data_IF_454561058311
#
_entry.id   IF_454561058311
#
_cell.length_a   1.000
_cell.length_b   1.000
_cell.length_c   1.000
_cell.angle_alpha   90.00
_cell.angle_beta   90.00
_cell.angle_gamma   90.00
#
_symmetry.space_group_name_H-M   'P 1'
#
loop_
_entity.id
_entity.type
_entity.pdbx_description
1 polymer ?
#
# COMPACT_ATOMS: atom_id res chain seq x y z
N UNK A 1 -6.32 -17.69 8.58
CA UNK A 1 -7.27 -16.13 8.76
C UNK A 1 -5.89 -15.63 9.46
N UNK A 2 -5.33 -14.22 8.47
CA UNK A 2 -4.17 -13.78 9.31
C UNK A 2 -4.65 -12.72 10.09
N UNK A 3 -4.26 -12.81 11.24
CA UNK A 3 -3.96 -11.78 12.12
C UNK A 3 -3.83 -10.57 11.97
N UNK A 4 -3.95 -9.32 12.51
CA UNK A 4 -4.03 -7.89 12.08
C UNK A 4 -2.39 -7.52 12.13
N UNK A 5 -1.87 -8.65 13.01
CA UNK A 5 -0.20 -8.14 13.13
C UNK A 5 0.68 -8.69 12.41
N UNK A 6 0.03 -9.87 11.41
CA UNK A 6 0.61 -10.81 10.78
C UNK A 6 0.38 -10.54 9.37
N UNK A 7 -0.58 -9.17 9.25
CA UNK A 7 -1.04 -8.44 7.98
C UNK A 7 -0.15 -7.58 7.77
N UNK A 8 0.01 -6.59 8.72
CA UNK A 8 1.16 -5.32 8.71
C UNK A 8 2.28 -5.85 8.82
N UNK A 9 2.95 -6.95 9.09
CA UNK A 9 4.17 -8.04 9.15
C UNK A 9 4.12 -8.09 7.00
N UNK A 10 3.20 -8.50 6.93
CA UNK A 10 3.31 -8.71 5.49
C UNK A 10 3.48 -7.68 4.64
N UNK A 11 2.45 -6.75 5.13
CA UNK A 11 2.94 -5.77 4.17
C UNK A 11 3.93 -4.59 4.46
N UNK A 12 4.52 -4.52 6.01
CA UNK A 12 5.82 -4.13 5.87
C UNK A 12 7.17 -4.36 5.35
N UNK A 13 6.99 -6.27 5.25
CA UNK A 13 8.02 -6.76 4.57
C UNK A 13 8.13 -6.91 3.40
N UNK A 14 6.93 -6.57 2.52
CA UNK A 14 7.02 -6.43 0.76
C UNK A 14 7.47 -4.94 0.61
N UNK A 15 6.73 -3.95 1.23
CA UNK A 15 7.20 -2.69 0.97
C UNK A 15 8.90 -2.72 0.82
N UNK A 16 9.56 -3.00 1.98
CA UNK A 16 10.55 -3.01 2.48
C UNK A 16 11.41 -4.23 1.55
N UNK A 17 11.53 -4.84 0.16
CA UNK A 17 11.69 -5.20 -0.49
C UNK A 17 12.53 -4.43 -1.22
N UNK A 18 13.70 -5.11 -2.07
CA UNK A 18 15.01 -3.99 -3.10
C UNK A 18 13.44 -3.27 -4.29
N UNK A 19 14.30 -1.99 -4.46
CA UNK A 19 13.37 -1.41 -5.22
C UNK A 19 14.02 -1.99 -6.72
N UNK A 20 12.76 -2.29 -7.24
CA UNK A 20 13.21 -3.50 -8.64
C UNK A 20 12.45 -2.44 -9.95
N UNK A 21 11.75 -1.74 -9.76
CA UNK A 21 10.82 -0.97 -10.66
C UNK A 21 10.31 0.41 -10.30
N UNK A 22 9.98 1.39 -11.47
CA UNK A 22 9.80 2.67 -10.78
C UNK A 22 8.62 2.71 -9.82
N UNK A 23 7.88 1.76 -9.94
CA UNK A 23 6.36 1.80 -8.94
C UNK A 23 7.04 1.22 -7.82
N UNK A 24 8.25 0.85 -7.10
CA UNK A 24 9.05 0.89 -6.29
C UNK A 24 9.70 1.25 -5.40
N UNK A 25 9.86 2.67 -6.13
CA UNK A 25 10.14 4.25 -5.18
C UNK A 25 8.80 4.78 -4.32
N UNK A 26 8.14 4.49 -4.68
CA UNK A 26 6.98 4.66 -4.14
C UNK A 26 6.48 4.12 -2.84
N UNK A 27 7.20 3.06 -2.17
CA UNK A 27 7.06 2.07 -1.21
C UNK A 27 7.17 3.12 -0.15
N UNK A 28 8.23 3.74 -0.18
CA UNK A 28 8.20 4.43 1.58
C UNK A 28 7.33 5.37 2.01
N UNK A 29 6.61 5.76 0.59
CA UNK A 29 4.88 7.04 0.55
C UNK A 29 3.80 6.06 1.40
N UNK A 30 3.90 5.01 0.69
CA UNK A 30 2.98 3.38 1.04
C UNK A 30 2.76 3.45 2.49
N UNK A 31 4.15 3.36 2.50
CA UNK A 31 4.07 2.66 4.32
C UNK A 31 4.10 3.43 5.26
N UNK A 32 3.96 4.93 5.25
CA UNK A 32 4.28 6.29 5.86
C UNK A 32 2.87 6.57 5.82
N UNK A 33 1.92 6.66 4.75
CA UNK A 33 0.29 6.23 4.75
C UNK A 33 -0.57 5.31 5.50
N UNK A 34 0.11 3.85 5.73
CA UNK A 34 0.05 3.06 6.23
C UNK A 34 0.13 3.40 7.95
N UNK A 35 1.05 3.38 8.15
CA UNK A 35 1.53 4.20 9.69
C UNK A 35 0.28 5.11 9.97
N UNK A 36 0.09 5.94 9.17
CA UNK A 36 -0.48 7.20 9.36
C UNK A 36 -2.08 6.90 10.10
N UNK A 37 -2.94 5.74 9.05
CA UNK A 37 -3.88 5.73 9.09
C UNK A 37 -4.13 4.30 10.07
N UNK A 38 -3.36 3.86 10.99
CA UNK A 38 -3.03 2.75 11.59
C UNK A 38 -3.40 1.29 11.27
N UNK A 39 -3.05 1.47 9.68
CA UNK A 39 -3.02 0.24 9.16
C UNK A 39 -4.76 -0.27 8.74
N UNK A 40 -5.81 0.23 8.87
CA UNK A 40 -7.00 0.23 8.77
C UNK A 40 -7.75 -0.34 8.05
N UNK A 41 -7.04 -0.40 6.58
CA UNK A 41 -7.58 -0.68 5.68
C UNK A 41 -7.15 -2.26 5.19
N UNK A 42 -6.20 -2.80 6.21
CA UNK A 42 -5.72 -3.97 5.79
C UNK A 42 -6.87 -4.75 7.28
N UNK A 43 -8.05 -4.46 7.95
CA UNK A 43 -8.69 -5.30 8.63
C UNK A 43 -9.27 -5.64 7.64
N UNK A 44 -9.97 -5.32 6.41
CA UNK A 44 -11.05 -5.97 5.79
C UNK A 44 -10.14 -6.90 4.46
N UNK A 45 -9.05 -7.40 4.76
CA UNK A 45 -7.55 -8.02 4.37
C UNK A 45 -7.44 -9.35 4.55
N UNK A 46 -8.35 -10.73 3.50
CA UNK A 46 -8.08 -12.03 4.62
C UNK A 46 -6.88 -12.90 3.97
N UNK A 47 -5.72 -12.01 3.17
CA UNK A 47 -4.65 -13.22 2.75
C UNK A 47 -3.68 -12.41 2.32
N UNK A 48 -2.25 -12.85 1.94
CA UNK A 48 -1.30 -12.72 1.70
C UNK A 48 -1.38 -12.04 0.58
N UNK A 49 -1.92 -12.88 -0.29
CA UNK A 49 -2.12 -12.55 -1.37
C UNK A 49 -3.13 -11.56 -2.18
N UNK A 50 -4.21 -11.17 -0.96
CA UNK A 50 -4.34 -9.63 -1.43
C UNK A 50 -3.86 -8.66 -0.92
N UNK A 51 -3.08 -8.77 0.06
CA UNK A 51 -2.47 -7.59 0.65
C UNK A 51 -1.43 -7.13 -0.23
N UNK A 52 -0.91 -8.33 -1.11
CA UNK A 52 0.32 -7.97 -2.19
C UNK A 52 -0.72 -7.52 -3.57
N UNK A 53 -1.63 -7.54 -3.75
CA UNK A 53 -2.21 -7.17 -4.90
C UNK A 53 -3.05 -5.80 -4.30
N UNK A 54 -3.12 -5.52 -3.44
CA UNK A 54 -3.47 -4.41 -2.59
C UNK A 54 -2.57 -3.36 -2.87
N UNK A 55 -1.09 -3.69 -2.35
CA UNK A 55 -0.35 -2.78 -2.48
C UNK A 55 0.38 -2.79 -4.32
N UNK A 56 -0.05 -3.52 -5.13
CA UNK A 56 0.14 -3.94 -6.38
C UNK A 56 -0.34 -2.63 -6.96
N UNK A 57 -1.55 -2.89 -6.74
CA UNK A 57 -3.24 -2.03 -7.13
C UNK A 57 -2.71 -0.15 -6.88
N UNK A 58 -2.04 -0.22 -5.63
CA UNK A 58 -2.25 0.93 -5.42
C UNK A 58 -1.37 1.80 -5.89
N UNK A 59 0.39 1.10 -6.62
CA UNK A 59 1.34 1.37 -6.86
C UNK A 59 0.99 1.63 -8.30
N UNK A 60 0.29 0.90 -9.46
CA UNK A 60 -0.16 1.04 -10.39
C UNK A 60 -1.39 2.34 -10.26
N UNK A 61 -2.21 2.74 -9.86
CA UNK A 61 -2.77 3.90 -9.72
C UNK A 61 -1.41 4.71 -9.50
N UNK A 62 -0.83 5.23 -8.88
CA UNK A 62 -0.23 6.26 -8.16
C UNK A 62 0.59 6.63 -9.83
N UNK A 63 1.74 5.36 -10.29
CA UNK A 63 1.80 5.97 -11.39
C UNK A 63 0.81 6.12 -12.94
N UNK A 64 -0.40 6.00 -13.33
CA UNK A 64 -1.06 6.45 -13.52
C UNK A 64 -1.61 7.59 -13.16
N UNK A 65 -1.81 8.29 -12.12
CA UNK A 65 -2.23 9.25 -11.77
C UNK A 65 -1.00 10.82 -11.16
N UNK A 66 0.09 10.06 -11.08
CA UNK A 66 1.21 11.48 -10.45
C UNK A 66 1.47 12.59 -11.63
N UNK A 67 0.79 12.76 -12.59
CA UNK A 67 0.96 13.72 -13.61
C UNK A 67 -0.13 14.64 -13.41
N UNK A 68 -1.48 13.63 -12.71
CA UNK A 68 -2.49 14.66 -12.20
C UNK A 68 -2.79 14.80 -11.15
N UNK A 69 -2.32 14.55 -10.24
CA UNK A 69 -2.85 14.60 -8.72
C UNK A 69 -1.54 14.56 -7.48
N UNK A 70 -1.25 15.35 -6.70
CA UNK A 70 -0.49 15.11 -5.50
C UNK A 70 -0.64 13.69 -5.10
N UNK A 71 0.88 12.84 -4.77
CA UNK A 71 1.02 11.79 -4.07
C UNK A 71 0.27 11.30 -3.32
N UNK A 72 0.26 11.93 -1.95
CA UNK A 72 -0.59 11.37 -1.23
C UNK A 72 -1.71 11.91 -1.35
N UNK A 73 -2.23 12.68 -1.75
CA UNK A 73 -4.04 12.72 -1.93
C UNK A 73 -4.37 10.87 -3.29
N UNK A 74 -3.21 10.69 -3.91
CA UNK A 74 -4.06 9.54 -4.32
C UNK A 74 -3.56 8.09 -3.53
N UNK A 75 -2.89 8.41 -2.73
CA UNK A 75 -2.90 7.14 -1.28
C UNK A 75 -3.71 7.38 -0.75
N UNK A 76 -4.12 8.59 -0.10
CA UNK A 76 -5.36 8.64 0.84
C UNK A 76 -6.69 8.32 -0.10
N UNK A 77 -6.82 8.62 -1.01
CA UNK A 77 -7.92 8.52 -1.76
C UNK A 77 -8.25 7.05 -2.21
N UNK A 78 -6.97 5.84 -2.23
CA UNK A 78 -7.04 4.63 -2.38
C UNK A 78 -7.44 3.89 -1.21
N UNK A 79 -6.97 4.37 0.14
CA UNK A 79 -6.85 3.94 1.27
C UNK A 79 -8.27 4.27 1.76
N UNK A 80 -8.78 5.12 2.26
CA UNK A 80 -10.40 5.47 2.36
C UNK A 80 -11.51 5.03 1.31
N UNK A 81 -11.42 5.37 0.22
CA UNK A 81 -11.73 4.81 -0.98
C UNK A 81 -11.83 3.39 -1.45
N UNK A 82 -10.82 2.37 -0.91
CA UNK A 82 -10.84 1.24 -1.69
C UNK A 82 -11.06 0.08 -0.71
#
# INVERSE_FOLDING_TARGET
MLNFKEKIEIFTSYLNQEELSYADSFNAHIDICGINNDYDFLKKIDSKEEIIFWIEKLKSRIVMKEDEAVLEDIIDDYVLCG
#
